data_IF_344664403163
#
_entry.id   IF_344664403163
#
_cell.length_a   1.000
_cell.length_b   1.000
_cell.length_c   1.000
_cell.angle_alpha   90.00
_cell.angle_beta   90.00
_cell.angle_gamma   90.00
#
_symmetry.space_group_name_H-M   'P 1'
#
loop_
_entity.id
_entity.type
_entity.pdbx_description
1 polymer ?
#
# COMPACT_ATOMS: atom_id res chain seq x y z
N UNK A 1 -44.55 -22.10 10.21
CA UNK A 1 -42.93 -22.80 10.19
C UNK A 1 -41.24 -23.15 10.11
N UNK A 2 -40.54 -23.26 11.24
CA UNK A 2 -39.55 -22.72 11.32
C UNK A 2 -38.29 -23.68 10.24
N UNK A 3 -37.30 -22.99 9.49
CA UNK A 3 -36.41 -23.76 8.66
C UNK A 3 -35.15 -24.19 9.93
N UNK A 4 -35.15 -25.73 9.42
CA UNK A 4 -34.54 -27.12 10.22
C UNK A 4 -33.16 -26.65 10.07
N UNK A 5 -32.41 -26.67 10.94
CA UNK A 5 -30.98 -27.25 11.33
C UNK A 5 -30.43 -28.31 10.88
N UNK A 6 -29.18 -28.01 9.86
CA UNK A 6 -28.75 -29.45 9.41
C UNK A 6 -27.41 -29.81 10.49
N UNK A 7 -27.04 -30.89 10.74
CA UNK A 7 -26.77 -31.33 11.42
C UNK A 7 -24.70 -31.11 11.30
N UNK A 8 -23.95 -31.07 12.07
CA UNK A 8 -22.55 -31.04 11.78
C UNK A 8 -22.22 -32.37 12.11
N UNK A 9 -21.74 -33.14 10.61
CA UNK A 9 -21.11 -34.16 10.97
C UNK A 9 -19.36 -33.94 10.89
N UNK A 10 -18.91 -34.53 11.98
CA UNK A 10 -17.53 -34.46 12.25
C UNK A 10 -17.02 -35.96 12.26
N UNK A 11 -16.01 -35.92 11.34
CA UNK A 11 -15.15 -36.67 10.82
C UNK A 11 -14.71 -37.17 11.48
N UNK A 12 -14.20 -38.66 12.51
CA UNK A 12 -12.83 -39.25 12.98
C UNK A 12 -12.10 -39.71 12.30
N UNK A 13 -10.97 -39.18 13.06
CA UNK A 13 -9.24 -39.59 11.97
C UNK A 13 -9.12 -40.65 13.46
N UNK A 14 -9.12 -41.87 12.98
CA UNK A 14 -8.52 -43.32 13.21
C UNK A 14 -7.02 -43.88 12.74
N UNK A 15 -5.67 -43.87 13.70
CA UNK A 15 -4.86 -45.08 13.55
C UNK A 15 -3.43 -44.40 12.38
N UNK A 16 -2.47 -44.35 12.43
CA UNK A 16 -1.49 -45.35 13.57
C UNK A 16 -0.55 -45.88 12.70
N UNK A 17 0.32 -46.01 12.59
CA UNK A 17 1.32 -47.29 11.87
C UNK A 17 2.72 -46.88 12.25
N UNK A 18 2.85 -46.66 13.56
CA UNK A 18 4.58 -46.86 13.42
C UNK A 18 5.21 -47.98 13.07
N UNK A 19 6.46 -47.22 12.15
CA UNK A 19 7.55 -49.08 11.87
C UNK A 19 9.14 -48.19 12.64
N UNK A 20 9.60 -48.99 13.54
CA UNK A 20 11.04 -48.90 13.98
C UNK A 20 12.19 -48.31 13.22
N UNK A 21 12.93 -47.34 13.40
CA UNK A 21 14.77 -47.93 13.75
C UNK A 21 15.43 -48.71 13.32
N UNK A 22 16.35 -48.68 12.59
CA UNK A 22 17.68 -48.87 13.00
C UNK A 22 19.01 -48.15 12.78
N UNK A 23 20.11 -47.91 13.94
CA UNK A 23 21.16 -47.29 14.16
C UNK A 23 21.94 -48.22 13.34
N UNK A 24 23.11 -47.92 12.17
CA UNK A 24 24.80 -48.50 12.22
C UNK A 24 24.78 -47.56 11.66
N UNK A 25 26.63 -47.11 12.57
CA UNK A 25 27.65 -46.94 11.74
C UNK A 25 28.93 -47.50 12.41
N UNK A 26 29.77 -47.01 11.91
CA UNK A 26 30.61 -47.04 10.44
C UNK A 26 31.74 -47.84 10.50
N UNK A 27 32.39 -48.39 9.36
CA UNK A 27 33.39 -49.28 9.12
C UNK A 27 34.16 -48.75 8.04
N UNK A 28 35.59 -48.79 8.02
CA UNK A 28 36.50 -48.12 7.20
C UNK A 28 37.14 -49.24 6.66
N UNK A 29 37.53 -49.03 5.36
CA UNK A 29 38.72 -49.80 4.60
C UNK A 29 38.77 -48.99 3.29
N UNK A 30 40.23 -48.88 2.81
CA UNK A 30 41.16 -48.82 2.67
C UNK A 30 41.85 -49.04 0.92
N UNK A 31 42.04 -48.67 0.23
CA UNK A 31 42.89 -48.96 -1.51
C UNK A 31 42.16 -49.00 -2.75
N UNK A 32 42.89 -48.08 -3.60
CA UNK A 32 44.24 -48.27 -3.53
C UNK A 32 44.16 -47.70 -4.94
N UNK A 33 44.76 -47.30 -5.87
CA UNK A 33 44.95 -47.07 -7.18
C UNK A 33 44.78 -45.71 -8.17
N UNK A 34 45.61 -44.76 -8.82
CA UNK A 34 47.09 -44.30 -8.88
C UNK A 34 46.68 -44.60 -10.67
N UNK A 35 47.25 -43.09 -11.29
CA UNK A 35 47.54 -42.72 -12.18
C UNK A 35 46.71 -41.26 -12.63
N UNK A 36 47.55 -40.26 -12.71
CA UNK A 36 47.96 -39.75 -13.28
C UNK A 36 48.09 -38.39 -14.71
N UNK A 37 48.50 -37.51 -14.82
CA UNK A 37 49.40 -36.83 -15.88
C UNK A 37 47.94 -35.65 -16.46
N UNK A 38 48.73 -34.45 -16.19
CA UNK A 38 47.78 -33.35 -16.29
C UNK A 38 47.81 -31.65 -15.90
N UNK A 39 49.04 -31.55 -15.47
CA UNK A 39 49.80 -30.21 -15.28
C UNK A 39 49.67 -29.47 -17.10
N UNK A 40 48.56 -28.98 -16.98
CA UNK A 40 49.26 -27.81 -18.50
C UNK A 40 49.67 -26.25 -17.88
N UNK A 41 50.46 -26.03 -17.33
CA UNK A 41 50.65 -24.64 -17.17
C UNK A 41 50.84 -23.74 -18.45
N UNK A 42 50.25 -23.08 -19.08
CA UNK A 42 50.38 -21.96 -20.06
C UNK A 42 50.45 -21.03 -19.59
N UNK A 43 51.22 -20.33 -19.16
CA UNK A 43 52.01 -18.82 -18.85
C UNK A 43 51.24 -17.96 -20.36
N UNK A 44 51.10 -16.75 -20.05
CA UNK A 44 51.19 -15.54 -20.76
C UNK A 44 49.39 -15.40 -21.86
N UNK A 45 48.82 -14.61 -20.88
CA UNK A 45 48.82 -12.69 -21.39
C UNK A 45 48.19 -12.40 -20.26
N UNK A 46 48.68 -10.97 -19.52
CA UNK A 46 48.07 -10.67 -18.71
C UNK A 46 47.11 -9.03 -19.15
N UNK A 47 46.36 -8.78 -18.79
CA UNK A 47 45.38 -7.47 -18.98
C UNK A 47 44.66 -7.18 -20.36
N UNK A 48 44.13 -8.58 -20.97
CA UNK A 48 42.67 -8.48 -21.21
C UNK A 48 41.26 -8.67 -19.79
N UNK A 49 40.08 -7.72 -19.73
CA UNK A 49 39.43 -7.94 -18.81
C UNK A 49 38.27 -9.20 -19.74
N UNK A 50 38.23 -10.46 -18.80
CA UNK A 50 37.88 -11.70 -18.90
C UNK A 50 36.85 -11.28 -20.44
N UNK A 51 35.97 -11.59 -20.98
CA UNK A 51 34.66 -11.49 -22.17
C UNK A 51 33.66 -11.46 -20.97
N UNK A 52 34.04 -12.36 -19.72
CA UNK A 52 32.80 -11.71 -18.55
C UNK A 52 33.35 -10.49 -17.99
N UNK A 53 33.84 -10.21 -17.49
CA UNK A 53 34.08 -9.20 -16.90
C UNK A 53 33.65 -7.96 -17.72
N UNK A 54 33.75 -7.36 -19.13
CA UNK A 54 33.97 -6.96 -20.34
C UNK A 54 31.94 -6.87 -20.47
N UNK A 55 31.61 -8.29 -20.66
CA UNK A 55 30.17 -8.14 -20.52
C UNK A 55 29.37 -7.76 -19.14
N UNK A 56 30.06 -7.68 -17.99
CA UNK A 56 29.04 -7.71 -16.87
C UNK A 56 29.77 -5.64 -17.05
N UNK A 57 30.46 -5.41 -17.15
CA UNK A 57 30.71 -3.56 -17.20
C UNK A 57 29.68 -3.39 -18.07
N UNK A 58 29.66 -3.64 -19.35
CA UNK A 58 28.79 -3.07 -20.59
C UNK A 58 27.40 -2.75 -19.85
N UNK A 59 26.77 -4.09 -19.13
CA UNK A 59 25.61 -4.03 -18.79
C UNK A 59 25.69 -3.16 -17.36
N UNK A 60 26.57 -3.01 -17.01
CA UNK A 60 26.76 -2.46 -15.30
C UNK A 60 26.36 -0.47 -15.85
N UNK A 61 26.49 -0.51 -17.22
CA UNK A 61 26.53 1.17 -17.49
C UNK A 61 24.52 1.67 -17.00
N UNK A 62 25.16 3.21 -16.61
CA UNK A 62 23.42 3.48 -15.89
C UNK A 62 22.99 3.83 -17.31
N UNK A 63 22.44 3.76 -18.74
CA UNK A 63 22.27 3.59 -19.30
C UNK A 63 21.28 2.72 -20.06
N UNK A 64 21.89 1.50 -19.25
CA UNK A 64 21.11 -0.16 -19.69
C UNK A 64 20.54 -0.47 -17.97
N UNK A 65 20.65 0.40 -17.43
CA UNK A 65 19.92 0.02 -15.70
C UNK A 65 18.41 0.18 -15.85
N UNK A 66 17.61 -1.20 -16.24
CA UNK A 66 16.76 -1.31 -16.28
C UNK A 66 16.00 -1.34 -17.49
N UNK A 67 16.45 -1.00 -18.36
CA UNK A 67 16.12 -1.42 -20.04
C UNK A 67 16.41 -2.63 -20.52
N UNK A 68 17.58 -3.22 -20.10
CA UNK A 68 18.71 -4.32 -20.79
C UNK A 68 19.37 -3.61 -21.78
N UNK A 69 19.69 -4.83 -23.19
CA UNK A 69 20.61 -4.48 -24.08
C UNK A 69 20.23 -5.21 -24.92
N UNK A 70 19.68 -4.73 -26.14
CA UNK A 70 19.08 -5.51 -26.80
C UNK A 70 20.08 -6.11 -27.46
N UNK A 71 19.74 -7.40 -27.68
CA UNK A 71 20.66 -8.72 -28.51
C UNK A 71 21.22 -8.19 -29.73
N UNK A 72 20.38 -7.36 -30.32
CA UNK A 72 21.50 -6.63 -31.80
C UNK A 72 22.58 -5.77 -31.45
N UNK A 73 22.43 -5.14 -30.35
CA UNK A 73 23.55 -3.82 -30.05
C UNK A 73 24.55 -5.35 -28.92
N UNK A 74 24.36 -6.29 -28.65
CA UNK A 74 25.43 -7.01 -28.33
C UNK A 74 25.99 -7.77 -29.29
N UNK A 75 24.90 -8.03 -30.40
CA UNK A 75 26.03 -9.06 -32.22
C UNK A 75 26.75 -7.94 -32.21
N UNK A 76 26.25 -6.85 -32.40
CA UNK A 76 27.31 -5.89 -32.68
C UNK A 76 28.70 -5.10 -31.96
N UNK A 77 28.27 -5.09 -30.83
CA UNK A 77 29.49 -5.19 -29.61
C UNK A 77 30.59 -6.28 -30.16
N UNK A 78 30.34 -7.25 -29.66
CA UNK A 78 30.86 -8.99 -29.57
C UNK A 78 31.45 -9.57 -30.63
N UNK A 79 30.35 -8.92 -31.91
CA UNK A 79 30.80 -9.79 -33.56
C UNK A 79 31.14 -11.13 -33.53
N UNK A 80 32.53 -11.19 -33.47
CA UNK A 80 33.06 -12.55 -33.54
C UNK A 80 33.08 -13.65 -32.50
N UNK A 81 33.49 -12.38 -31.13
CA UNK A 81 33.28 -13.16 -30.04
C UNK A 81 31.69 -12.87 -29.35
N UNK A 82 30.96 -13.03 -29.92
CA UNK A 82 29.92 -13.56 -29.71
C UNK A 82 29.44 -14.48 -29.41
N UNK A 83 29.43 -15.83 -29.95
CA UNK A 83 29.13 -17.15 -30.02
C UNK A 83 29.89 -17.44 -28.78
N UNK A 84 31.08 -16.93 -28.41
CA UNK A 84 31.82 -17.35 -27.24
C UNK A 84 31.24 -16.89 -25.48
N UNK A 85 30.55 -15.67 -25.81
CA UNK A 85 28.93 -14.97 -24.94
C UNK A 85 28.26 -15.83 -25.05
N UNK A 86 27.76 -16.85 -25.59
CA UNK A 86 26.39 -17.47 -25.79
C UNK A 86 26.61 -18.69 -24.13
N UNK A 87 27.44 -19.18 -24.26
CA UNK A 87 28.08 -20.13 -22.85
C UNK A 87 27.68 -19.11 -21.26
N UNK A 88 28.95 -18.06 -21.20
CA UNK A 88 28.30 -17.15 -20.64
C UNK A 88 27.51 -16.24 -20.29
N UNK A 89 25.69 -16.42 -20.90
CA UNK A 89 24.88 -15.66 -20.52
C UNK A 89 23.79 -17.10 -20.33
N UNK A 90 24.40 -18.11 -20.73
CA UNK A 90 23.30 -19.45 -20.78
C UNK A 90 23.74 -19.75 -18.89
N UNK A 91 25.20 -19.77 -18.43
CA UNK A 91 25.67 -19.44 -17.14
C UNK A 91 25.26 -18.47 -16.20
N UNK A 92 25.41 -17.26 -16.68
CA UNK A 92 24.77 -15.99 -16.44
C UNK A 92 23.04 -15.91 -15.84
N UNK A 93 22.16 -16.59 -16.78
CA UNK A 93 20.96 -16.84 -16.68
C UNK A 93 20.59 -18.18 -15.58
N UNK A 94 21.29 -19.46 -15.76
CA UNK A 94 21.31 -20.41 -14.83
C UNK A 94 21.34 -19.93 -13.61
N UNK A 95 22.10 -18.47 -12.79
CA UNK A 95 22.65 -17.85 -12.01
C UNK A 95 21.93 -16.67 -11.47
N UNK A 96 20.78 -16.71 -12.60
CA UNK A 96 19.65 -15.85 -12.07
C UNK A 96 20.19 -14.23 -12.18
N UNK A 97 21.34 -14.08 -12.38
CA UNK A 97 22.31 -13.31 -12.59
C UNK A 97 21.64 -11.69 -13.62
N UNK A 98 20.89 -12.90 -14.82
CA UNK A 98 20.68 -12.23 -16.30
C UNK A 98 18.88 -12.48 -16.40
N UNK A 99 18.34 -11.68 -16.56
CA UNK A 99 17.23 -11.48 -17.31
C UNK A 99 16.58 -11.32 -18.72
N UNK A 100 16.09 -11.85 -19.18
CA UNK A 100 15.45 -11.77 -20.83
C UNK A 100 14.25 -11.29 -20.56
N UNK A 101 14.04 -10.21 -21.34
CA UNK A 101 12.95 -9.47 -21.65
C UNK A 101 12.56 -9.74 -23.01
N UNK A 102 11.56 -9.95 -23.95
CA UNK A 102 11.22 -9.69 -25.37
C UNK A 102 10.29 -8.52 -25.51
N UNK A 103 10.72 -7.70 -26.26
CA UNK A 103 9.97 -6.50 -26.63
C UNK A 103 9.45 -6.70 -28.18
N UNK A 104 8.21 -7.06 -28.32
CA UNK A 104 7.50 -7.51 -29.77
C UNK A 104 7.25 -5.58 -30.33
N UNK A 105 8.23 -5.15 -30.99
CA UNK A 105 7.93 -4.09 -31.70
C UNK A 105 7.09 -4.19 -32.98
N UNK A 106 5.44 -3.65 -32.97
CA UNK A 106 5.21 -3.86 -34.28
C UNK A 106 5.09 -2.17 -34.82
N UNK A 107 6.09 -2.58 -35.60
CA UNK A 107 6.06 -1.41 -36.58
C UNK A 107 4.93 -1.06 -37.54
N UNK A 108 4.37 -0.09 -37.02
CA UNK A 108 3.53 0.23 -38.47
C UNK A 108 3.73 1.79 -38.70
N UNK A 109 4.56 1.19 -39.78
CA UNK A 109 5.27 2.16 -40.73
C UNK A 109 4.29 1.68 -41.90
N UNK A 110 3.61 2.77 -42.53
CA UNK A 110 2.51 2.45 -43.48
C UNK A 110 2.92 2.34 -44.86
N UNK A 111 3.91 1.71 -44.82
CA UNK A 111 4.45 1.99 -46.00
C UNK A 111 5.71 0.63 -46.79
N UNK A 112 5.44 -0.98 -46.42
CA UNK A 112 5.89 -1.58 -47.15
C UNK A 112 4.69 -2.73 -46.73
N UNK A 113 4.78 -3.52 -47.42
CA UNK A 113 4.13 -5.21 -47.63
C UNK A 113 5.03 -6.05 -47.24
N UNK A 114 5.59 -5.77 -45.64
CA UNK A 114 6.03 -7.47 -45.62
C UNK A 114 6.17 -7.05 -43.94
N UNK A 115 4.94 -7.17 -42.78
CA UNK A 115 4.71 -7.10 -41.80
C UNK A 115 5.65 -8.56 -40.68
N UNK A 116 6.88 -7.96 -40.79
CA UNK A 116 7.94 -8.77 -39.60
C UNK A 116 7.83 -8.44 -38.36
N UNK A 117 6.84 -8.97 -37.59
CA UNK A 117 7.67 -9.22 -36.01
C UNK A 117 8.93 -8.79 -35.87
N UNK A 118 9.61 -7.92 -35.21
CA UNK A 118 10.62 -7.70 -35.17
C UNK A 118 10.81 -8.32 -33.85
N UNK A 119 10.89 -9.64 -32.86
CA UNK A 119 11.18 -9.88 -31.76
C UNK A 119 12.53 -9.80 -31.28
N UNK A 120 12.86 -8.62 -30.39
CA UNK A 120 14.21 -7.97 -29.29
C UNK A 120 13.61 -8.87 -28.26
N UNK A 121 15.20 -9.10 -27.75
CA UNK A 121 15.17 -9.27 -26.53
C UNK A 121 16.42 -8.87 -26.42
N UNK A 122 16.25 -8.44 -24.66
CA UNK A 122 16.90 -7.85 -24.01
C UNK A 122 17.12 -8.53 -22.39
N UNK A 123 18.63 -8.36 -22.54
CA UNK A 123 19.29 -8.71 -21.51
C UNK A 123 19.49 -7.92 -20.48
N UNK A 124 19.37 -7.78 -19.06
CA UNK A 124 19.41 -6.92 -17.88
C UNK A 124 20.49 -7.85 -17.06
N UNK A 125 21.15 -7.51 -16.36
CA UNK A 125 21.79 -7.41 -15.41
C UNK A 125 20.52 -7.17 -14.00
N UNK A 126 20.57 -8.22 -13.43
CA UNK A 126 20.15 -7.79 -11.90
C UNK A 126 21.54 -7.78 -10.53
N UNK A 127 20.78 -6.88 -9.72
CA UNK A 127 21.79 -6.89 -8.97
C UNK A 127 22.26 -8.71 -7.60
N UNK A 128 23.71 -8.38 -7.36
CA UNK A 128 23.76 -9.77 -6.69
C UNK A 128 22.39 -10.05 -5.71
N UNK A 129 21.72 -9.17 -4.69
CA UNK A 129 20.94 -9.25 -4.00
C UNK A 129 19.46 -9.80 -4.88
N UNK A 130 19.30 -9.56 -5.82
CA UNK A 130 18.09 -9.63 -6.45
C UNK A 130 17.97 -11.36 -7.15
N UNK A 131 19.42 -11.23 -7.28
CA UNK A 131 19.81 -12.51 -8.35
C UNK A 131 19.96 -13.53 -7.26
N UNK A 132 20.15 -12.79 -6.29
CA UNK A 132 20.49 -14.20 -5.04
C UNK A 132 18.32 -14.26 -4.56
N UNK A 133 17.97 -13.47 -4.15
CA UNK A 133 16.44 -13.75 -4.08
C UNK A 133 15.32 -14.65 -4.91
N UNK A 134 16.45 -14.37 -6.42
CA UNK A 134 15.58 -15.32 -7.63
C UNK A 134 16.34 -17.01 -7.98
N UNK A 135 17.52 -16.92 -7.06
CA UNK A 135 18.24 -18.52 -7.19
C UNK A 135 17.39 -19.46 -6.74
N UNK A 136 17.19 -20.40 -7.49
CA UNK A 136 16.64 -21.55 -6.89
C UNK A 136 15.07 -21.54 -7.03
N UNK A 137 14.62 -20.68 -7.89
CA UNK A 137 13.12 -20.81 -8.01
C UNK A 137 12.60 -21.11 -9.46
N UNK A 138 11.92 -21.79 -9.23
CA UNK A 138 11.66 -22.39 -10.83
C UNK A 138 11.22 -21.05 -11.56
N UNK A 139 11.40 -21.50 -13.07
CA UNK A 139 11.02 -20.80 -14.01
C UNK A 139 9.42 -20.32 -13.99
N UNK A 140 8.08 -21.19 -13.97
CA UNK A 140 7.24 -20.16 -13.15
C UNK A 140 7.00 -19.55 -12.17
N UNK A 141 7.90 -19.94 -11.20
CA UNK A 141 7.99 -18.75 -9.92
C UNK A 141 8.64 -17.89 -10.13
N UNK A 142 9.32 -17.68 -10.90
CA UNK A 142 9.98 -16.42 -11.58
C UNK A 142 9.25 -15.86 -12.16
N UNK A 143 8.44 -15.83 -13.22
CA UNK A 143 7.65 -14.92 -13.59
C UNK A 143 6.00 -14.46 -12.95
N UNK A 144 5.67 -15.62 -11.77
CA UNK A 144 4.60 -14.77 -11.06
C UNK A 144 5.27 -13.81 -10.47
N UNK A 145 7.04 -13.65 -9.29
CA UNK A 145 7.61 -12.65 -8.85
C UNK A 145 7.47 -11.71 -9.69
N UNK A 146 7.91 -11.56 -10.68
CA UNK A 146 7.82 -10.31 -11.71
C UNK A 146 6.53 -9.45 -11.90
N UNK A 147 5.11 -10.36 -12.14
CA UNK A 147 4.39 -9.76 -12.17
C UNK A 147 3.85 -9.48 -11.15
N UNK A 148 4.14 -9.81 -9.95
CA UNK A 148 4.21 -9.28 -8.41
C UNK A 148 5.22 -7.67 -8.08
N UNK A 149 6.21 -8.06 -8.68
CA UNK A 149 6.92 -6.87 -8.34
C UNK A 149 6.58 -6.06 -9.53
N UNK A 150 6.73 -5.67 -10.81
CA UNK A 150 5.80 -4.91 -11.38
C UNK A 150 4.51 -4.19 -10.50
N UNK A 151 3.58 -4.23 -10.29
CA UNK A 151 2.47 -4.15 -9.03
C UNK A 151 2.29 -2.95 -8.44
N UNK A 152 4.18 -3.43 -7.40
CA UNK A 152 4.87 -2.50 -6.45
C UNK A 152 3.75 -2.26 -5.43
N UNK A 153 3.43 -0.92 -4.64
CA UNK A 153 2.92 -0.73 -3.66
C UNK A 153 1.44 -1.14 -3.71
N UNK A 154 0.64 -0.85 -4.80
CA UNK A 154 -0.52 -1.66 -4.99
C UNK A 154 -1.23 -3.13 -5.14
N UNK A 155 -0.01 -3.56 -5.05
CA UNK A 155 -0.21 -5.25 -5.35
C UNK A 155 -0.81 -5.65 -6.47
N UNK A 156 -1.13 -6.93 -5.93
CA UNK A 156 -2.19 -7.37 -7.61
C UNK A 156 -2.72 -8.62 -6.93
N UNK A 157 -4.10 -8.89 -7.88
CA UNK A 157 -5.11 -9.47 -7.38
C UNK A 157 -4.46 -11.10 -7.74
N UNK A 158 -4.92 -12.36 -7.07
CA UNK A 158 -4.62 -13.52 -7.54
C UNK A 158 -5.12 -13.65 -8.61
N UNK A 159 -6.40 -13.10 -9.15
CA UNK A 159 -7.16 -13.62 -10.38
C UNK A 159 -6.49 -13.52 -11.28
N UNK A 160 -6.26 -11.77 -11.01
CA UNK A 160 -5.08 -11.18 -12.75
C UNK A 160 -3.63 -11.56 -12.58
N UNK A 161 -3.17 -12.13 -11.53
CA UNK A 161 -1.77 -12.88 -11.89
C UNK A 161 -1.92 -14.24 -12.50
N UNK A 162 -3.30 -14.92 -11.98
CA UNK A 162 -3.43 -16.28 -13.00
C UNK A 162 -3.87 -15.96 -14.49
N UNK A 163 -4.31 -14.92 -14.86
CA UNK A 163 -4.54 -14.73 -15.89
C UNK A 163 -3.44 -13.79 -17.00
N UNK A 164 -2.37 -13.03 -16.40
CA UNK A 164 -0.98 -12.86 -16.71
C UNK A 164 -0.84 -13.62 -16.95
N UNK A 165 -0.15 -14.92 -15.79
CA UNK A 165 0.86 -15.73 -16.31
C UNK A 165 0.22 -17.51 -16.69
N UNK A 166 -0.79 -17.34 -17.07
CA UNK A 166 -1.72 -18.69 -17.81
C UNK A 166 -1.09 -19.71 -16.99
N UNK A 167 -1.01 -19.45 -15.71
CA UNK A 167 -0.95 -20.89 -14.77
C UNK A 167 -2.30 -21.36 -14.12
N UNK A 168 -1.59 -22.59 -14.14
CA UNK A 168 -3.62 -23.27 -13.31
C UNK A 168 -3.32 -22.80 -11.91
N UNK A 169 -4.49 -22.76 -11.26
CA UNK A 169 -4.25 -22.26 -10.04
C UNK A 169 -4.14 -22.89 -9.03
N UNK A 170 -4.24 -24.68 -9.34
CA UNK A 170 -3.40 -25.05 -8.40
C UNK A 170 -2.08 -25.09 -8.05
N UNK A 171 -0.88 -24.87 -8.98
CA UNK A 171 0.06 -24.78 -9.16
C UNK A 171 0.59 -23.64 -8.60
N UNK A 172 0.18 -22.45 -9.03
CA UNK A 172 0.00 -21.18 -8.90
C UNK A 172 -0.17 -21.07 -7.18
N UNK A 173 -0.99 -21.59 -6.47
CA UNK A 173 -1.00 -21.60 -4.74
C UNK A 173 -0.12 -22.27 -4.23
N UNK A 174 0.64 -23.47 -4.88
CA UNK A 174 1.89 -24.03 -4.51
C UNK A 174 3.11 -22.82 -4.82
N UNK A 175 3.12 -22.19 -5.88
CA UNK A 175 4.05 -21.34 -6.00
C UNK A 175 3.83 -19.85 -4.58
N UNK A 176 2.39 -19.70 -4.64
CA UNK A 176 2.30 -18.18 -3.32
C UNK A 176 3.54 -19.02 -2.04
N UNK A 177 2.85 -19.98 -1.96
CA UNK A 177 3.24 -20.49 -0.61
C UNK A 177 4.84 -20.61 -0.35
N UNK A 178 5.46 -21.22 -1.53
CA UNK A 178 6.91 -21.24 -1.68
C UNK A 178 7.81 -20.06 -1.65
N UNK A 179 7.09 -18.85 -2.23
CA UNK A 179 7.40 -16.80 -2.35
C UNK A 179 7.30 -16.59 -0.84
N UNK A 180 6.18 -17.13 -0.11
CA UNK A 180 5.32 -16.38 1.28
C UNK A 180 6.94 -16.92 1.73
N UNK A 181 6.94 -18.51 1.74
CA UNK A 181 7.94 -19.72 2.78
C UNK A 181 9.53 -18.86 2.76
N UNK A 182 9.86 -18.00 1.37
CA UNK A 182 10.93 -17.81 1.45
C UNK A 182 11.21 -15.76 1.83
N UNK A 183 9.36 -15.61 2.18
CA UNK A 183 9.92 -13.83 2.75
C UNK A 183 10.15 -13.13 0.96
N UNK A 184 9.53 -13.48 0.30
CA UNK A 184 9.53 -13.01 -0.87
C UNK A 184 8.50 -12.41 -1.14
N UNK A 185 6.79 -12.25 -1.16
CA UNK A 185 6.18 -11.89 -0.83
C UNK A 185 5.14 -11.88 -0.17
N UNK A 186 4.34 -10.83 0.30
CA UNK A 186 3.17 -11.42 1.73
C UNK A 186 2.15 -10.84 1.44
N UNK A 187 1.10 -11.67 1.55
CA UNK A 187 -0.34 -11.11 1.68
C UNK A 187 -1.10 -9.90 1.86
N UNK A 188 -1.63 -9.62 1.21
CA UNK A 188 -2.11 -8.04 2.01
C UNK A 188 -3.87 -8.12 1.68
N UNK A 189 -4.51 -6.83 2.20
CA UNK A 189 -6.63 -6.83 2.34
C UNK A 189 -6.11 -5.80 1.51
N UNK A 190 -7.17 -5.20 0.96
CA UNK A 190 -7.45 -3.80 1.09
C UNK A 190 -8.67 -3.64 1.38
N UNK A 191 -8.90 -2.49 1.52
CA UNK A 191 -9.92 -1.79 2.19
C UNK A 191 -11.05 -1.96 1.55
N UNK A 192 -11.31 -1.43 0.32
CA UNK A 192 -11.70 -1.32 -0.91
C UNK A 192 -12.33 -2.93 -1.59
N UNK A 193 -11.69 -3.77 -1.16
CA UNK A 193 -12.10 -5.70 -1.53
C UNK A 193 -11.56 -5.92 -0.51
N UNK A 194 -12.29 -6.26 0.33
CA UNK A 194 -12.21 -6.94 1.52
C UNK A 194 -12.13 -8.09 0.96
N UNK A 195 -13.05 -8.72 -0.13
CA UNK A 195 -12.68 -10.43 -0.56
C UNK A 195 -11.85 -10.34 -1.31
N UNK A 196 -11.08 -10.03 -1.83
CA UNK A 196 -10.24 -10.43 -2.64
C UNK A 196 -8.66 -10.09 -2.13
N UNK A 197 -8.10 -11.24 -2.52
CA UNK A 197 -6.63 -11.63 -1.84
C UNK A 197 -5.60 -11.43 -2.94
N UNK A 198 -4.84 -10.27 -2.45
CA UNK A 198 -3.94 -9.52 -3.24
C UNK A 198 -2.76 -9.81 -2.12
N UNK A 199 -1.31 -9.64 -3.42
CA UNK A 199 -0.18 -10.11 -3.08
C UNK A 199 0.71 -8.65 -3.31
N UNK A 200 1.86 -8.62 -2.34
CA UNK A 200 2.54 -7.76 -2.62
C UNK A 200 4.10 -7.85 -2.43
N UNK A 201 5.46 -8.01 -2.54
CA UNK A 201 6.73 -7.70 -2.43
C UNK A 201 6.60 -7.37 -0.50
N UNK A 202 7.45 -8.51 0.10
CA UNK A 202 7.68 -8.34 1.29
C UNK A 202 8.35 -6.68 2.15
N UNK A 203 9.47 -6.38 1.16
CA UNK A 203 9.88 -5.44 1.54
C UNK A 203 9.01 -4.31 1.33
N UNK A 204 8.33 -4.15 0.48
CA UNK A 204 7.17 -2.52 0.49
C UNK A 204 6.19 -2.11 1.36
N UNK A 205 6.04 -1.42 1.62
CA UNK A 205 4.75 -0.73 1.93
C UNK A 205 3.30 -0.28 1.68
N UNK A 206 2.27 -0.92 1.78
CA UNK A 206 1.32 -0.96 0.66
C UNK A 206 0.77 0.63 0.60
N UNK A 207 0.01 1.30 -0.44
CA UNK A 207 -0.63 2.07 -0.64
C UNK A 207 -1.31 2.52 0.04
N UNK A 208 -2.00 4.24 0.43
CA UNK A 208 -2.66 4.89 1.33
C UNK A 208 -3.43 4.21 0.67
N UNK A 209 -3.97 4.25 -0.53
CA UNK A 209 -5.41 3.56 -1.60
C UNK A 209 -5.49 2.46 -0.97
N UNK A 210 -4.95 1.38 -0.64
CA UNK A 210 -5.07 -0.12 -0.12
C UNK A 210 -5.47 0.02 1.49
N UNK A 211 -4.57 0.57 1.79
CA UNK A 211 -5.01 0.74 3.09
C UNK A 211 -6.18 1.25 3.96
N UNK A 212 -6.44 2.59 2.89
CA UNK A 212 -7.90 3.49 3.35
C UNK A 212 -7.24 4.54 4.11
N UNK A 213 -6.03 4.67 4.26
CA UNK A 213 -5.42 5.80 5.46
C UNK A 213 -5.51 5.77 6.65
N UNK A 214 -5.34 6.94 7.56
CA UNK A 214 -5.41 6.92 8.77
C UNK A 214 -6.66 6.34 9.31
N UNK A 215 -7.73 6.07 9.16
CA UNK A 215 -8.99 6.13 8.89
C UNK A 215 -9.29 4.87 9.32
N UNK A 216 -8.48 3.86 8.77
CA UNK A 216 -8.61 2.15 9.40
C UNK A 216 -7.30 1.73 9.71
N UNK A 217 -8.39 1.07 10.87
CA UNK A 217 -6.93 0.06 11.94
C UNK A 217 -7.24 -1.21 11.05
N UNK A 218 -6.02 -2.28 11.34
CA UNK A 218 -6.50 -3.61 10.96
C UNK A 218 -7.49 -3.71 9.51
N UNK A 219 -7.48 -2.50 8.58
CA UNK A 219 -8.30 -3.26 7.11
C UNK A 219 -9.98 -2.65 7.97
N UNK A 220 -10.50 -2.60 9.10
CA UNK A 220 -11.72 -1.75 9.72
C UNK A 220 -11.88 -0.51 10.20
N UNK A 221 -12.94 0.29 9.60
CA UNK A 221 -13.10 1.85 9.79
C UNK A 221 -13.01 2.01 10.93
N UNK A 222 -12.29 2.66 11.57
CA UNK A 222 -12.09 2.96 13.61
C UNK A 222 -13.45 4.77 13.23
N UNK A 223 -14.38 3.91 13.42
CA UNK A 223 -15.15 4.86 14.55
C UNK A 223 -14.82 5.76 15.43
N UNK A 224 -14.94 4.96 16.34
CA UNK A 224 -14.08 5.62 17.38
C UNK A 224 -13.40 6.32 17.57
N UNK A 225 -11.97 6.36 16.83
CA UNK A 225 -10.69 7.12 16.73
C UNK A 225 -11.18 8.59 16.10
N UNK A 226 -12.51 8.10 15.11
CA UNK A 226 -12.58 9.66 14.93
C UNK A 226 -13.74 9.97 15.64
N UNK A 227 -14.74 9.55 15.89
CA UNK A 227 -15.66 10.63 16.96
C UNK A 227 -14.65 10.83 18.43
N UNK A 228 -13.74 10.20 18.43
CA UNK A 228 -12.99 11.32 19.69
C UNK A 228 -12.28 12.10 18.92
N UNK A 229 -11.25 11.91 17.77
CA UNK A 229 -11.11 13.46 16.93
C UNK A 229 -11.76 13.93 17.00
N UNK A 230 -13.37 14.11 16.54
CA UNK A 230 -14.51 15.20 16.32
C UNK A 230 -14.40 15.96 17.57
N UNK A 231 -14.65 15.12 18.51
CA UNK A 231 -15.08 15.66 19.84
C UNK A 231 -13.92 16.43 20.05
N UNK A 232 -12.25 16.28 20.22
CA UNK A 232 -11.70 16.86 20.72
C UNK A 232 -11.43 18.24 19.50
N UNK A 233 -11.54 17.88 18.40
CA UNK A 233 -11.88 19.45 17.24
C UNK A 233 -12.55 20.88 18.49
N UNK A 234 -13.64 20.09 18.12
CA UNK A 234 -15.33 20.86 19.08
C UNK A 234 -14.93 21.69 20.41
N UNK A 235 -14.42 20.59 21.37
CA UNK A 235 -13.62 21.23 22.72
C UNK A 235 -12.42 22.44 21.99
N UNK A 236 -11.45 21.96 21.10
CA UNK A 236 -10.60 23.25 20.68
C UNK A 236 -11.01 24.31 19.98
N UNK A 237 -12.59 24.38 19.07
CA UNK A 237 -12.84 25.24 18.85
C UNK A 237 -13.61 25.86 19.72
N UNK A 238 -14.70 25.46 20.30
CA UNK A 238 -15.23 26.35 21.69
C UNK A 238 -14.41 26.68 22.88
N UNK A 239 -13.35 26.54 23.45
CA UNK A 239 -12.30 27.13 23.76
C UNK A 239 -11.55 28.32 23.57
N UNK A 240 -11.18 28.24 22.33
CA UNK A 240 -10.41 28.71 21.65
C UNK A 240 -10.72 30.12 21.12
N UNK A 241 -12.33 30.16 21.17
CA UNK A 241 -13.06 31.01 20.69
C UNK A 241 -13.99 32.00 21.84
N UNK A 242 -13.80 31.00 23.01
CA UNK A 242 -14.31 31.50 24.19
C UNK A 242 -15.44 30.83 24.68
N UNK A 243 -16.49 30.57 24.06
CA UNK A 243 -17.95 29.88 24.10
C UNK A 243 -18.27 29.48 23.01
N UNK A 244 -19.96 29.29 22.45
CA UNK A 244 -20.31 28.66 21.60
C UNK A 244 -20.97 30.06 20.77
N UNK A 245 -20.64 30.18 19.70
CA UNK A 245 -20.84 31.37 18.90
C UNK A 245 -20.18 32.74 19.27
N UNK A 246 -19.47 32.64 20.00
CA UNK A 246 -18.55 34.01 20.53
C UNK A 246 -17.12 33.79 19.30
N UNK A 247 -16.45 34.91 19.39
CA UNK A 247 -14.82 34.81 19.29
C UNK A 247 -14.71 35.07 17.49
N UNK A 248 -13.20 35.32 17.23
CA UNK A 248 -13.24 35.75 15.70
C UNK A 248 -12.82 34.79 15.19
N UNK A 249 -13.19 33.14 15.14
CA UNK A 249 -12.83 32.29 14.73
C UNK A 249 -11.31 31.62 14.80
N UNK A 250 -11.08 30.40 14.45
CA UNK A 250 -10.12 29.40 15.09
C UNK A 250 -9.53 29.10 13.89
N UNK A 251 -8.16 29.48 12.90
CA UNK A 251 -8.00 28.64 11.31
C UNK A 251 -7.75 26.87 11.59
N UNK A 252 -7.87 26.54 10.74
CA UNK A 252 -7.37 24.75 10.54
C UNK A 252 -6.08 24.44 11.21
N UNK A 253 -5.04 25.57 10.45
CA UNK A 253 -3.98 25.01 11.25
C UNK A 253 -3.24 25.23 12.40
N UNK A 254 -4.24 26.32 13.16
CA UNK A 254 -4.40 26.33 14.74
C UNK A 254 -4.97 25.32 15.30
N UNK A 255 -6.11 24.56 14.56
CA UNK A 255 -6.11 23.22 15.02
C UNK A 255 -5.66 22.47 15.21
N UNK A 256 -4.80 22.47 13.84
CA UNK A 256 -3.92 20.70 13.73
C UNK A 256 -2.55 21.49 14.27
N UNK A 257 -2.28 22.76 15.26
CA UNK A 257 -1.23 22.91 16.25
C UNK A 257 -1.68 22.42 16.96
N UNK A 258 -2.70 22.58 17.54
CA UNK A 258 -3.29 22.17 18.71
C UNK A 258 -3.13 20.86 19.06
N UNK A 259 -4.20 19.88 18.14
CA UNK A 259 -3.66 18.60 17.87
C UNK A 259 -2.43 17.92 18.06
N UNK A 260 -1.41 18.34 17.57
CA UNK A 260 -0.24 17.90 17.68
C UNK A 260 0.33 18.37 19.08
N UNK A 261 0.59 19.65 19.50
CA UNK A 261 0.37 19.65 21.04
C UNK A 261 0.09 18.94 22.03
N UNK A 262 -1.22 18.57 21.71
CA UNK A 262 -1.97 17.78 22.96
C UNK A 262 -1.76 16.29 22.71
N UNK A 263 -0.90 15.81 21.40
CA UNK A 263 -0.36 14.65 21.22
C UNK A 263 -1.74 13.06 21.18
N UNK A 264 -3.25 13.67 20.98
CA UNK A 264 -3.99 13.37 20.67
C UNK A 264 -4.27 12.04 19.65
N UNK A 265 -3.58 11.95 18.64
CA UNK A 265 -3.69 10.46 17.79
C UNK A 265 -2.03 9.82 17.93
N UNK A 266 -2.10 8.84 17.63
CA UNK A 266 -1.08 7.86 17.37
C UNK A 266 -0.33 7.95 16.30
N UNK A 267 -1.32 8.26 15.47
CA UNK A 267 -0.96 8.51 13.63
C UNK A 267 -0.51 9.73 13.54
N UNK A 268 0.37 9.96 12.67
CA UNK A 268 0.53 11.19 12.55
C UNK A 268 -0.84 12.25 11.29
N UNK A 269 -1.42 13.11 11.78
CA UNK A 269 -2.41 13.50 10.78
C UNK A 269 -2.61 14.87 9.52
N UNK A 270 -2.22 14.75 8.72
CA UNK A 270 -2.21 15.67 7.18
C UNK A 270 -3.12 16.68 7.78
N UNK A 271 -2.91 18.12 7.49
CA UNK A 271 -4.27 19.54 7.54
C UNK A 271 -5.02 19.02 6.51
N UNK A 272 -4.78 17.72 5.51
CA UNK A 272 -6.18 17.61 4.61
C UNK A 272 -7.22 16.29 5.43
N UNK A 273 -7.11 15.70 6.06
CA UNK A 273 -7.54 14.80 7.34
C UNK A 273 -8.23 15.54 8.01
N UNK A 274 -7.37 16.42 8.77
CA UNK A 274 -8.27 17.54 10.15
C UNK A 274 -8.81 18.49 9.31
N UNK A 275 -8.90 18.85 7.83
CA UNK A 275 -10.33 19.42 6.83
C UNK A 275 -11.17 18.84 7.06
N UNK A 276 -10.75 17.31 6.42
CA UNK A 276 -12.41 17.03 6.47
C UNK A 276 -12.99 16.59 7.86
N UNK A 277 -12.25 15.91 8.76
CA UNK A 277 -13.09 15.97 10.01
C UNK A 277 -13.91 17.15 10.42
N UNK A 278 -12.98 18.85 10.35
CA UNK A 278 -13.66 19.71 10.48
C UNK A 278 -15.34 19.96 9.66
N UNK A 279 -15.13 19.67 8.02
CA UNK A 279 -16.25 19.71 7.31
C UNK A 279 -17.07 18.68 7.75
N UNK A 280 -17.01 17.74 8.52
CA UNK A 280 -18.18 16.70 8.95
C UNK A 280 -19.17 17.46 10.05
N UNK A 281 -17.83 18.31 11.11
CA UNK A 281 -18.48 18.90 12.15
C UNK A 281 -19.18 20.15 11.76
N UNK A 282 -18.88 21.04 10.75
CA UNK A 282 -19.82 21.77 10.15
C UNK A 282 -21.36 21.45 9.31
N UNK A 283 -21.13 20.13 8.30
CA UNK A 283 -22.05 19.69 7.54
C UNK A 283 -22.67 19.22 9.60
N UNK A 284 -22.60 18.36 10.17
CA UNK A 284 -23.49 18.51 11.54
C UNK A 284 -24.20 19.58 12.41
N UNK A 285 -23.25 21.01 11.21
CA UNK A 285 -23.98 22.10 12.26
C UNK A 285 -23.28 22.79 13.60
N UNK A 286 -22.45 21.90 14.18
CA UNK A 286 -21.48 22.06 15.07
C UNK A 286 -20.64 22.67 15.02
N UNK A 287 -20.19 23.14 14.13
CA UNK A 287 -19.10 24.47 13.63
C UNK A 287 -19.57 25.25 12.45
N UNK A 288 -19.35 26.21 12.60
CA UNK A 288 -19.48 27.29 11.46
C UNK A 288 -18.22 27.89 11.10
N UNK A 289 -18.17 28.27 9.75
CA UNK A 289 -17.42 28.96 8.87
C UNK A 289 -17.84 30.16 9.07
N UNK A 290 -16.97 31.13 9.78
CA UNK A 290 -17.40 32.71 10.07
C UNK A 290 -16.17 33.36 9.01
N UNK A 291 -16.37 33.46 7.99
CA UNK A 291 -15.67 34.09 6.85
C UNK A 291 -13.90 33.95 6.70
N UNK A 292 -13.06 34.71 6.51
CA UNK A 292 -11.65 34.39 5.66
C UNK A 292 -10.73 35.18 6.78
N UNK A 293 -9.37 34.83 6.84
CA UNK A 293 -8.38 35.74 7.48
C UNK A 293 -8.64 36.75 6.63
N UNK A 294 -7.99 38.31 7.26
CA UNK A 294 -7.87 39.54 6.53
C UNK A 294 -6.83 39.43 5.92
N UNK A 295 -6.00 38.60 5.98
CA UNK A 295 -4.64 38.16 4.95
C UNK A 295 -4.64 36.95 3.81
N UNK A 296 -5.85 36.99 3.63
CA UNK A 296 -6.03 35.62 2.22
C UNK A 296 -6.16 34.05 2.91
N UNK A 297 -7.37 34.11 2.73
CA UNK A 297 -7.84 32.90 2.11
C UNK A 297 -8.46 31.40 3.46
N UNK A 298 -7.70 31.52 4.65
CA UNK A 298 -7.94 30.89 5.70
C UNK A 298 -9.23 30.72 6.46
N UNK A 299 -10.02 29.82 6.13
CA UNK A 299 -11.19 29.59 6.65
C UNK A 299 -11.22 29.60 8.40
N UNK A 300 -12.22 30.37 8.99
CA UNK A 300 -12.42 30.84 10.63
C UNK A 300 -13.19 30.11 10.94
N UNK A 301 -13.52 29.13 11.94
CA UNK A 301 -13.96 28.09 12.03
C UNK A 301 -14.64 28.57 13.65
N UNK A 302 -15.98 28.94 13.61
CA UNK A 302 -16.45 28.95 15.30
C UNK A 302 -17.12 27.84 15.89
N UNK A 303 -18.00 27.72 17.16
CA UNK A 303 -18.38 26.55 17.70
C UNK A 303 -20.19 27.37 17.13
N UNK A 304 -20.88 26.48 16.50
CA UNK A 304 -22.13 26.56 15.99
C UNK A 304 -23.15 27.12 17.25
N UNK A 305 -23.41 28.12 17.68
CA UNK A 305 -24.75 28.66 18.53
C UNK A 305 -26.22 27.69 18.29
N UNK A 306 -26.12 26.65 18.94
CA UNK A 306 -27.69 26.66 19.11
C UNK A 306 -28.44 27.39 19.50
N UNK A 307 -29.49 27.00 18.16
CA UNK A 307 -30.65 28.24 17.99
C UNK A 307 -31.90 27.62 18.66
N UNK A 308 -32.07 27.51 19.82
CA UNK A 308 -32.78 27.20 20.65
C UNK A 308 -34.46 28.04 20.25
N UNK A 309 -35.30 27.44 19.69
CA UNK A 309 -36.09 27.99 19.35
C UNK A 309 -37.24 28.04 20.61
N UNK A 310 -37.20 26.83 21.12
CA UNK A 310 -38.11 26.57 22.30
C UNK A 310 -37.74 27.31 23.76
N UNK A 311 -38.75 28.14 24.09
CA UNK A 311 -38.89 28.90 25.50
C UNK A 311 -39.65 28.12 26.12
N UNK A 312 -39.56 28.24 27.69
CA UNK A 312 -40.67 27.75 28.37
C UNK A 312 -41.09 28.33 28.58
N UNK A 313 -42.26 28.64 27.36
CA UNK A 313 -44.14 29.33 27.89
C UNK A 313 -44.63 28.76 26.57
N UNK A 314 -45.62 28.44 26.87
CA UNK A 314 -46.72 28.22 25.93
C UNK A 314 -47.17 29.04 25.09
N UNK A 315 -47.33 28.68 23.94
CA UNK A 315 -48.43 30.03 23.17
C UNK A 315 -48.99 30.60 23.46
N UNK A 316 -49.57 30.11 24.58
CA UNK A 316 -51.35 30.52 25.08
C UNK A 316 -51.13 31.46 26.48
N UNK A 317 -49.37 31.13 26.94
CA UNK A 317 -49.24 32.16 27.97
C UNK A 317 -48.86 33.51 27.60
N UNK A 318 -49.01 34.22 26.26
CA UNK A 318 -48.95 35.41 25.78
C UNK A 318 -50.27 35.62 25.44
N UNK A 319 -51.19 35.65 25.98
CA UNK A 319 -52.34 35.85 26.36
C UNK A 319 -52.91 35.62 27.65
N UNK A 320 -51.99 35.72 28.54
CA UNK A 320 -52.21 35.85 30.03
C UNK A 320 -51.88 37.45 30.45
N UNK A 321 -53.08 38.13 31.54
CA UNK A 321 -52.98 39.66 31.60
C UNK A 321 -51.79 39.84 32.18
N UNK A 322 -50.74 38.81 32.76
CA UNK A 322 -49.38 39.35 33.53
C UNK A 322 -48.40 38.91 32.49
N UNK A 323 -48.46 38.91 31.05
CA UNK A 323 -47.17 38.04 30.28
C UNK A 323 -46.33 38.76 29.88
N UNK A 324 -46.55 40.23 29.99
CA UNK A 324 -45.41 41.92 29.57
C UNK A 324 -44.79 41.98 31.08
N UNK A 325 -45.27 41.14 31.80
CA UNK A 325 -44.41 41.29 33.35
C UNK A 325 -43.51 40.06 33.41
N UNK A 326 -43.47 39.22 32.68
CA UNK A 326 -42.72 38.22 33.01
C UNK A 326 -41.27 38.20 32.13
N UNK A 327 -40.14 37.67 32.99
CA UNK A 327 -38.94 37.52 31.96
C UNK A 327 -38.85 36.08 31.33
N UNK A 328 -38.28 36.13 30.23
CA UNK A 328 -38.17 35.25 29.29
C UNK A 328 -36.52 34.56 29.50
N UNK A 329 -36.57 33.34 29.64
CA UNK A 329 -35.76 32.92 29.71
C UNK A 329 -35.53 31.87 28.89
N UNK A 330 -34.36 31.73 27.64
CA UNK A 330 -34.13 30.60 27.00
C UNK A 330 -33.03 30.15 27.50
N UNK A 331 -32.94 28.74 26.69
CA UNK A 331 -32.63 27.58 27.12
C UNK A 331 -30.83 27.95 26.97
N UNK A 332 -30.44 28.46 26.24
CA UNK A 332 -29.47 28.88 25.26
C UNK A 332 -28.96 30.47 26.65
N UNK A 333 -29.36 30.60 27.71
CA UNK A 333 -29.19 31.68 28.70
C UNK A 333 -29.09 32.79 28.34
N UNK A 334 -29.71 33.54 26.91
CA UNK A 334 -30.51 34.81 26.94
C UNK A 334 -31.42 34.68 28.34
N UNK A 335 -31.44 35.88 28.67
CA UNK A 335 -32.96 36.14 29.23
C UNK A 335 -33.12 37.77 28.98
N UNK A 336 -34.44 37.81 28.28
CA UNK A 336 -35.67 38.98 28.19
C UNK A 336 -36.16 39.42 29.52
N UNK A 337 -35.77 40.67 29.76
CA UNK A 337 -35.69 41.59 30.88
C UNK A 337 -37.78 41.75 30.67
N UNK A 338 -38.32 41.72 32.12
CA UNK A 338 -39.86 42.17 31.68
C UNK A 338 -40.27 43.67 31.03
N UNK A 339 -41.32 43.72 30.09
CA UNK A 339 -41.09 44.86 29.20
C UNK A 339 -42.11 45.53 30.30
N UNK A 340 -41.66 46.77 30.90
CA UNK A 340 -42.86 47.56 31.62
C UNK A 340 -43.69 48.36 30.92
N UNK A 341 -45.27 48.30 31.13
CA UNK A 341 -45.70 49.41 30.16
C UNK A 341 -45.60 50.44 29.79
N UNK A 342 -45.09 51.04 28.56
CA UNK A 342 -45.19 52.57 28.36
C UNK A 342 -46.68 52.97 28.00
N UNK A 343 -46.99 53.29 29.49
CA UNK A 343 -48.13 54.31 29.34
C UNK A 343 -47.82 55.45 28.32
N UNK A 344 -48.43 55.46 27.12
CA UNK A 344 -48.78 56.28 26.42
C UNK A 344 -49.66 57.13 26.66
N UNK A 345 -49.20 58.58 27.77
CA UNK A 345 -50.23 59.41 28.16
C UNK A 345 -51.28 59.99 27.38
#
# INVERSE_FOLDING_TARGET
>A
MPPTKRPIVTAVTANGIKRKRTLVGPATSIGGGGGGGGDIKSENDDDAPSLYDEFIDLLSNPQYRGTGIANSVLKSHFESRYPDLVPIINDLTRSSRLTMSKLTTSSSSSSSMVGGETTEVYFSLLSVEEAAKLSGLDAPSRMVYQVIESSGNKGIWTVDVRVQTNIPQATLTKIFKQLEARRLIKPIKAVTAKTKKLYMLYDLAPAKEITGGPWYSEYEFDHEFIAELRNFILMCVRRMNGGYGVGKGVTLRQIANKMTQANVSRVELSLDEIRQLVNTLTLDYLVEQRGVTDGGGEALFVAAKQVTTMCDFDWWDVLSPDFHFRGIRFEDGIYLSPHEPHHHS
#
